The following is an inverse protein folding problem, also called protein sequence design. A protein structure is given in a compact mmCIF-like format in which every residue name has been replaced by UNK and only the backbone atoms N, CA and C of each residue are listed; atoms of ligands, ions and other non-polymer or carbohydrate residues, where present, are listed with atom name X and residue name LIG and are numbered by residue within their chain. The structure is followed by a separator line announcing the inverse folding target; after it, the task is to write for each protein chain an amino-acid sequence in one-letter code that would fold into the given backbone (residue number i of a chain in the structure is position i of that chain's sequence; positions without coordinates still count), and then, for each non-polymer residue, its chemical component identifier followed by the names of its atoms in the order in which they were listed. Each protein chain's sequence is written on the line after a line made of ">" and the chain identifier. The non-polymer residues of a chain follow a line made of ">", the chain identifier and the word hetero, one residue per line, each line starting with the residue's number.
data_IF_538327454550
#
_entry.id   IF_538327454550
#
_cell.length_a   1.000
_cell.length_b   1.000
_cell.length_c   1.000
_cell.angle_alpha   90.00
_cell.angle_beta   90.00
_cell.angle_gamma   90.00
#
_symmetry.space_group_name_H-M   'P 1'
#
loop_
_entity.id
_entity.type
_entity.pdbx_description
1 polymer ?
#
# COMPACT_ATOMS: atom_id res chain seq x y z
N UNK A 1 22.34 37.26 17.85
CA UNK A 1 22.82 35.79 17.89
C UNK A 1 22.62 35.64 19.74
N UNK A 2 22.03 34.32 19.82
CA UNK A 2 22.09 33.09 19.43
C UNK A 2 21.05 32.81 18.93
N UNK A 3 20.91 31.65 18.05
CA UNK A 3 20.19 30.38 17.33
C UNK A 3 20.65 29.55 17.89
N UNK A 4 19.25 29.29 19.47
CA UNK A 4 19.29 27.32 19.78
C UNK A 4 18.74 26.16 18.71
N UNK A 5 19.95 25.74 18.20
CA UNK A 5 19.64 24.81 17.28
C UNK A 5 18.56 23.51 18.56
N UNK A 6 17.20 23.17 17.90
CA UNK A 6 16.98 22.38 18.72
C UNK A 6 17.38 21.12 18.20
N UNK A 7 18.35 20.14 19.00
CA UNK A 7 18.93 19.34 18.96
C UNK A 7 17.72 18.04 19.30
N UNK A 8 17.30 17.42 18.01
CA UNK A 8 16.29 16.68 18.14
C UNK A 8 17.16 15.31 18.90
N UNK A 9 16.42 14.76 20.36
CA UNK A 9 16.79 13.74 20.74
C UNK A 9 17.45 12.83 20.21
N UNK A 10 18.07 11.46 20.01
CA UNK A 10 17.51 10.55 19.15
C UNK A 10 16.78 9.50 19.97
N UNK A 11 15.66 9.07 18.67
CA UNK A 11 14.99 8.29 19.27
C UNK A 11 15.62 6.62 19.87
N UNK A 12 15.14 6.27 20.77
CA UNK A 12 15.90 5.20 21.09
C UNK A 12 15.72 4.00 20.37
N UNK A 13 16.46 3.50 19.59
CA UNK A 13 16.53 2.33 18.30
C UNK A 13 16.13 1.05 19.43
N UNK A 14 15.12 0.67 19.27
CA UNK A 14 14.79 -0.35 20.41
C UNK A 14 16.25 -1.46 19.78
N UNK A 15 16.40 -1.57 18.96
CA UNK A 15 17.39 -2.59 17.86
C UNK A 15 18.59 -2.84 18.72
N UNK A 16 18.94 -1.50 20.03
CA UNK A 16 20.31 -2.31 20.84
C UNK A 16 19.66 -3.44 21.72
N UNK A 17 18.97 -3.62 21.40
CA UNK A 17 18.20 -5.00 22.62
C UNK A 17 17.66 -6.45 22.24
N UNK A 18 17.99 -6.42 20.81
CA UNK A 18 17.94 -7.71 20.13
C UNK A 18 18.99 -8.58 19.91
N UNK A 19 19.07 -9.67 20.54
CA UNK A 19 20.26 -10.38 20.60
C UNK A 19 20.52 -10.80 19.35
N UNK A 20 21.56 -11.53 18.92
CA UNK A 20 22.04 -11.75 17.78
C UNK A 20 21.44 -12.93 16.68
N UNK A 21 20.63 -13.77 17.35
CA UNK A 21 19.85 -14.48 16.98
C UNK A 21 17.92 -13.95 16.22
N UNK A 22 18.18 -12.94 17.22
CA UNK A 22 16.88 -12.11 16.54
C UNK A 22 17.04 -11.46 15.29
N UNK A 23 18.73 -10.65 15.19
CA UNK A 23 18.89 -9.71 14.29
C UNK A 23 19.06 -10.57 12.96
N UNK A 24 19.47 -11.81 13.47
CA UNK A 24 19.83 -13.22 12.31
C UNK A 24 18.32 -13.43 11.70
N UNK A 25 17.34 -13.47 12.26
CA UNK A 25 16.28 -13.86 11.92
C UNK A 25 15.50 -12.84 11.30
N UNK A 26 15.68 -11.04 11.56
CA UNK A 26 15.44 -10.24 10.65
C UNK A 26 15.87 -9.74 9.59
N UNK A 27 17.24 -10.16 9.49
CA UNK A 27 18.04 -9.98 8.21
C UNK A 27 17.57 -10.80 7.41
N UNK A 28 16.70 -12.79 8.01
CA UNK A 28 15.90 -13.23 7.01
C UNK A 28 14.95 -12.88 6.98
N UNK A 29 14.37 -12.40 7.69
CA UNK A 29 12.64 -11.86 7.48
C UNK A 29 12.64 -11.19 6.35
N UNK A 30 13.97 -10.21 6.06
CA UNK A 30 13.82 -9.04 5.09
C UNK A 30 13.95 -9.46 3.98
N UNK A 31 14.98 -10.41 3.49
CA UNK A 31 16.21 -11.62 2.52
C UNK A 31 14.72 -12.00 1.91
N UNK A 32 13.52 -12.20 2.97
CA UNK A 32 12.41 -12.96 1.90
C UNK A 32 11.40 -11.87 1.79
N UNK A 33 11.13 -10.91 2.43
CA UNK A 33 9.84 -10.22 2.23
C UNK A 33 8.77 -10.77 3.55
N UNK A 34 9.65 -10.99 4.44
CA UNK A 34 8.08 -11.74 5.83
C UNK A 34 7.67 -12.86 4.84
N UNK A 35 8.02 -13.71 3.96
CA UNK A 35 7.37 -15.21 3.53
C UNK A 35 8.05 -16.17 4.65
N UNK A 36 6.99 -16.08 5.49
CA UNK A 36 7.40 -17.25 6.30
C UNK A 36 6.82 -19.15 5.89
N UNK A 37 6.68 -19.01 5.13
CA UNK A 37 7.04 -20.45 4.16
C UNK A 37 8.61 -20.37 3.89
N UNK A 38 8.62 -19.57 2.90
CA UNK A 38 10.24 -19.40 2.14
C UNK A 38 11.22 -20.14 3.70
N UNK A 39 11.02 -19.05 4.69
CA UNK A 39 12.02 -19.31 5.76
C UNK A 39 11.71 -20.16 6.62
N UNK A 40 10.55 -21.20 6.44
CA UNK A 40 10.20 -22.37 7.20
C UNK A 40 11.24 -23.32 6.06
N UNK A 41 10.87 -23.04 4.36
CA UNK A 41 11.90 -24.78 3.96
C UNK A 41 13.05 -24.24 3.96
N UNK A 42 13.84 -22.99 4.27
CA UNK A 42 14.87 -22.34 4.00
C UNK A 42 15.70 -22.99 5.53
N UNK A 43 14.99 -23.11 6.70
CA UNK A 43 15.48 -23.44 8.10
C UNK A 43 15.64 -24.49 8.51
N UNK A 44 14.38 -25.26 8.30
CA UNK A 44 13.44 -26.11 9.11
C UNK A 44 13.13 -25.89 10.14
N UNK A 45 12.76 -24.15 10.44
CA UNK A 45 12.55 -24.18 11.56
C UNK A 45 10.43 -24.15 11.27
N UNK A 46 9.79 -24.68 12.57
CA UNK A 46 8.56 -24.68 11.90
C UNK A 46 8.14 -23.45 12.62
N UNK A 47 6.80 -23.37 11.88
CA UNK A 47 6.11 -22.02 11.42
C UNK A 47 5.76 -21.11 12.86
N UNK A 48 4.83 -21.78 14.05
CA UNK A 48 4.70 -21.28 14.77
C UNK A 48 5.87 -20.59 15.51
N UNK A 49 7.29 -21.21 15.69
CA UNK A 49 8.37 -21.00 16.41
C UNK A 49 8.79 -19.40 15.40
N UNK A 50 8.60 -19.10 13.91
CA UNK A 50 8.71 -18.09 13.26
C UNK A 50 7.55 -17.18 14.07
N UNK A 51 6.25 -17.53 14.07
CA UNK A 51 5.37 -16.26 14.62
C UNK A 51 5.77 -16.00 15.76
N UNK A 52 6.13 -17.01 16.74
CA UNK A 52 6.61 -16.50 18.39
C UNK A 52 7.69 -15.75 18.15
N UNK A 53 9.09 -15.92 17.48
CA UNK A 53 10.36 -14.74 17.72
C UNK A 53 9.81 -14.07 16.86
N UNK A 54 9.09 -13.66 15.65
CA UNK A 54 8.64 -12.16 15.25
C UNK A 54 8.06 -11.81 16.26
N UNK A 55 6.80 -12.13 16.93
CA UNK A 55 6.14 -11.57 17.65
C UNK A 55 6.95 -11.18 19.04
N UNK A 56 8.04 -11.67 19.38
CA UNK A 56 9.00 -11.62 20.46
C UNK A 56 9.75 -9.77 19.98
N UNK A 57 10.08 -10.02 19.07
CA UNK A 57 10.91 -8.78 18.30
C UNK A 57 10.30 -7.51 18.55
N UNK A 58 9.06 -7.37 17.95
CA UNK A 58 7.46 -6.63 17.57
C UNK A 58 7.74 -6.02 19.07
N UNK A 59 7.61 -6.97 20.12
CA UNK A 59 7.16 -6.84 21.92
C UNK A 59 8.28 -6.17 22.02
N UNK A 60 9.40 -6.23 21.86
CA UNK A 60 11.30 -5.72 22.25
C UNK A 60 11.19 -4.05 21.51
N UNK A 61 11.06 -4.28 20.37
CA UNK A 61 10.88 -2.88 19.48
C UNK A 61 10.18 -2.05 19.83
N UNK A 62 8.97 -2.35 20.64
CA UNK A 62 7.89 -1.56 20.73
C UNK A 62 6.91 -1.30 20.19
N UNK A 63 7.23 -2.08 18.44
CA UNK A 63 6.28 -2.61 17.47
C UNK A 63 4.71 -2.87 17.96
N UNK A 64 4.97 -3.26 19.23
CA UNK A 64 3.27 -4.54 19.38
C UNK A 64 2.04 -3.62 19.87
N UNK A 65 1.39 -2.80 18.49
CA UNK A 65 0.15 -2.59 18.17
C UNK A 65 -0.93 -2.82 19.30
N UNK A 66 -0.29 -3.02 20.48
CA UNK A 66 -1.39 -3.30 21.53
C UNK A 66 -2.73 -1.84 21.72
N UNK A 67 -1.75 -0.91 21.53
CA UNK A 67 -2.41 0.66 21.10
C UNK A 67 -2.81 0.59 19.94
N UNK A 68 -2.68 0.00 18.66
CA UNK A 68 -3.72 0.27 17.38
C UNK A 68 -4.90 -0.27 17.37
N UNK A 69 -4.87 -1.90 17.71
CA UNK A 69 -6.21 -2.68 18.00
C UNK A 69 -6.87 -2.21 19.43
N UNK A 70 -6.45 -1.35 20.30
CA UNK A 70 -7.30 -0.79 21.35
C UNK A 70 -8.17 0.66 20.98
N UNK A 71 -7.15 0.75 19.97
CA UNK A 71 -8.01 2.45 19.69
C UNK A 71 -8.90 2.53 18.21
N UNK A 72 -8.86 0.73 18.37
CA UNK A 72 -9.72 0.52 17.32
C UNK A 72 -11.75 0.73 17.14
N UNK A 73 -12.08 0.86 18.25
CA UNK A 73 -13.55 1.08 18.89
C UNK A 73 -13.66 2.35 19.47
N UNK A 74 -12.70 3.55 19.39
CA UNK A 74 -12.93 4.70 19.81
C UNK A 74 -11.76 5.62 18.88
N UNK A 75 -12.80 6.19 17.97
CA UNK A 75 -12.32 7.13 16.51
C UNK A 75 -10.93 6.79 15.80
N UNK A 76 -10.81 5.68 15.06
CA UNK A 76 -10.05 5.37 14.62
C UNK A 76 -9.12 7.28 13.91
N UNK A 77 -7.65 6.80 14.27
CA UNK A 77 -6.66 7.70 13.93
C UNK A 77 -6.57 7.27 12.40
N UNK A 78 -6.68 8.65 11.75
CA UNK A 78 -5.74 8.53 10.86
C UNK A 78 -5.39 10.24 10.48
N UNK A 79 -4.47 10.25 9.13
CA UNK A 79 -3.77 11.95 9.14
C UNK A 79 -4.86 12.39 8.59
N UNK A 80 -5.17 13.90 9.19
CA UNK A 80 -6.28 14.72 8.65
C UNK A 80 -5.53 15.69 7.18
N UNK A 81 -3.75 15.57 7.17
CA UNK A 81 -3.18 16.44 6.23
C UNK A 81 -1.90 15.20 6.31
N UNK A 82 -1.68 15.55 4.79
CA UNK A 82 -0.40 14.92 4.15
C UNK A 82 0.23 16.12 3.00
N UNK A 83 1.89 16.27 2.87
CA UNK A 83 2.23 17.19 2.64
C UNK A 83 2.32 16.72 1.05
N UNK A 84 1.96 17.79 0.04
CA UNK A 84 2.00 17.37 -1.26
C UNK A 84 3.74 17.63 -1.80
N UNK A 85 4.35 17.03 -2.35
CA UNK A 85 6.07 17.04 -2.51
C UNK A 85 5.93 17.30 -3.93
N UNK A 86 6.86 18.01 -4.81
CA UNK A 86 6.77 18.25 -6.09
C UNK A 86 7.58 16.78 -6.27
N UNK A 87 8.15 15.91 -5.83
CA UNK A 87 8.56 14.52 -5.90
C UNK A 87 7.52 13.66 -6.03
N UNK A 88 6.62 13.66 -5.68
CA UNK A 88 5.36 13.19 -5.20
C UNK A 88 5.08 12.98 -7.22
N UNK A 89 4.32 11.39 -7.49
CA UNK A 89 4.34 11.46 -8.72
C UNK A 89 2.53 12.33 -8.96
N UNK A 90 2.17 12.83 -10.08
CA UNK A 90 0.69 13.65 -10.39
C UNK A 90 -0.38 12.92 -9.96
N UNK A 91 -0.45 11.79 -9.86
CA UNK A 91 -1.70 10.76 -9.63
C UNK A 91 -1.33 10.98 -8.08
N UNK A 92 -0.29 10.96 -7.27
CA UNK A 92 -0.36 10.93 -5.93
C UNK A 92 -0.65 12.86 -5.31
N UNK A 93 0.09 13.66 -5.92
CA UNK A 93 -0.30 14.93 -6.04
C UNK A 93 -1.93 15.17 -6.01
N UNK A 94 -2.45 14.76 -6.98
CA UNK A 94 -3.87 14.55 -6.78
C UNK A 94 -5.12 14.62 -5.98
N UNK A 95 -4.30 13.00 -5.42
CA UNK A 95 -5.07 12.39 -4.51
C UNK A 95 -4.89 13.32 -3.24
N UNK A 96 -3.72 13.18 -2.16
CA UNK A 96 -3.67 14.00 -1.51
C UNK A 96 -4.44 15.35 -1.17
N UNK A 97 -3.90 16.36 -2.43
CA UNK A 97 -4.33 17.68 -3.00
C UNK A 97 -6.17 17.04 -2.48
N UNK A 98 -6.78 16.00 -3.15
CA UNK A 98 -8.06 16.31 -2.94
C UNK A 98 -8.68 15.62 -1.41
N UNK A 99 -7.37 15.17 -0.81
CA UNK A 99 -8.06 14.17 0.20
C UNK A 99 -7.56 15.04 1.40
N UNK A 100 -6.77 16.09 1.11
CA UNK A 100 -6.46 16.97 2.22
C UNK A 100 -7.67 18.05 2.42
N UNK A 101 -8.66 18.68 1.25
CA UNK A 101 -9.46 19.04 1.25
C UNK A 101 -10.61 18.56 2.30
N UNK A 102 -10.94 17.47 2.02
CA UNK A 102 -11.38 16.52 2.64
C UNK A 102 -11.00 16.41 4.24
N UNK A 103 -10.21 17.05 4.75
CA UNK A 103 -9.48 16.62 6.53
C UNK A 103 -9.52 14.88 6.51
N UNK A 104 -8.47 14.76 5.17
CA UNK A 104 -7.84 13.83 5.05
C UNK A 104 -8.39 12.03 5.08
N UNK A 105 -9.94 12.51 4.97
CA UNK A 105 -11.18 10.99 4.91
C UNK A 105 -12.21 11.44 4.35
N UNK A 106 -12.45 10.80 3.36
CA UNK A 106 -13.35 10.65 2.63
C UNK A 106 -14.63 9.40 2.51
N UNK A 107 -15.80 9.79 1.39
CA UNK A 107 -16.19 8.47 1.11
C UNK A 107 -16.52 8.57 -0.35
N UNK A 108 -16.24 7.66 -1.37
CA UNK A 108 -15.72 7.21 -2.69
C UNK A 108 -16.79 6.64 -2.91
N UNK A 109 -17.74 6.17 -4.27
CA UNK A 109 -18.30 5.45 -5.22
C UNK A 109 -17.69 4.54 -6.05
N UNK A 110 -17.80 2.95 -5.14
CA UNK A 110 -17.19 1.99 -5.85
C UNK A 110 -17.87 2.39 -7.60
N UNK A 111 -17.55 1.57 -8.36
CA UNK A 111 -18.15 1.20 -10.03
C UNK A 111 -19.78 0.99 -9.77
N UNK A 112 -19.99 -0.17 -9.14
CA UNK A 112 -21.38 -0.51 -8.86
C UNK A 112 -22.07 0.02 -8.13
N UNK A 113 -21.82 1.71 -7.24
CA UNK A 113 -22.40 2.39 -6.34
C UNK A 113 -22.30 2.00 -4.79
N UNK A 114 -21.97 1.22 -4.53
CA UNK A 114 -21.05 0.85 -3.04
C UNK A 114 -20.28 2.16 -2.75
N UNK A 115 -20.67 2.19 -1.78
CA UNK A 115 -19.79 3.51 -0.89
C UNK A 115 -18.57 2.78 -0.49
N UNK A 116 -17.42 3.02 -0.20
CA UNK A 116 -16.17 3.09 0.03
C UNK A 116 -15.49 3.99 0.94
N UNK A 117 -15.34 3.98 2.03
CA UNK A 117 -14.60 5.35 2.65
C UNK A 117 -12.75 5.13 2.76
N UNK A 118 -12.59 6.01 2.47
CA UNK A 118 -10.88 6.03 1.95
C UNK A 118 -10.31 7.00 3.14
N UNK A 119 -9.00 6.73 3.79
CA UNK A 119 -8.47 7.44 4.92
C UNK A 119 -6.82 7.20 4.43
N UNK A 120 -5.89 8.51 4.70
CA UNK A 120 -4.66 8.56 4.89
C UNK A 120 -4.08 7.39 6.01
N UNK A 121 -3.32 6.60 5.71
CA UNK A 121 -2.40 5.59 6.49
C UNK A 121 -1.67 6.66 7.26
N UNK A 122 -1.98 5.75 8.73
CA UNK A 122 -1.21 6.68 9.71
C UNK A 122 -0.14 6.68 9.25
N UNK A 123 1.27 5.76 8.71
CA UNK A 123 2.04 5.60 8.26
C UNK A 123 2.75 6.65 7.41
N UNK A 124 1.71 7.21 6.96
CA UNK A 124 1.97 8.22 6.02
C UNK A 124 1.93 7.85 4.31
N UNK A 125 2.20 6.51 4.01
CA UNK A 125 3.05 5.67 2.73
C UNK A 125 1.58 5.47 1.67
N UNK A 126 0.37 5.29 2.06
CA UNK A 126 -1.03 4.92 1.34
C UNK A 126 -2.33 6.04 2.03
N UNK A 127 -3.17 5.21 1.74
CA UNK A 127 -4.41 5.34 1.95
C UNK A 127 -4.65 3.72 2.91
N UNK A 128 -5.74 3.84 3.39
CA UNK A 128 -6.77 3.20 4.57
C UNK A 128 -8.09 2.62 3.46
N UNK A 129 -9.02 1.86 3.50
CA UNK A 129 -9.86 1.52 3.26
C UNK A 129 -10.92 0.42 3.62
N UNK A 130 -12.26 0.83 4.17
CA UNK A 130 -12.94 0.46 4.59
C UNK A 130 -13.46 -1.15 3.86
N UNK A 131 -12.83 -1.04 2.40
CA UNK A 131 -13.29 -2.76 1.76
C UNK A 131 -11.93 -3.05 0.91
N UNK A 132 -10.87 -2.48 1.95
CA UNK A 132 -9.53 -2.97 1.61
C UNK A 132 -8.93 -3.45 2.91
N UNK A 133 -9.23 -4.97 3.60
CA UNK A 133 -8.44 -4.95 5.16
C UNK A 133 -7.29 -5.42 5.33
N UNK A 134 -6.79 -5.37 3.94
CA UNK A 134 -5.23 -6.07 3.95
C UNK A 134 -4.08 -4.91 4.14
N UNK A 135 -3.50 -4.97 5.02
CA UNK A 135 -2.60 -3.35 4.78
C UNK A 135 -1.70 -3.43 3.36
N UNK A 136 -1.06 -2.04 3.07
CA UNK A 136 0.19 -1.89 2.52
C UNK A 136 -0.28 -2.41 1.11
N UNK A 137 -2.02 -2.81 0.48
CA UNK A 137 -2.55 -2.50 -0.51
C UNK A 137 -2.92 -1.33 -1.69
N UNK A 138 -2.85 -0.36 -0.55
CA UNK A 138 -3.11 1.42 -1.18
C UNK A 138 -1.95 1.98 -0.98
N UNK A 139 -1.18 1.53 -1.35
CA UNK A 139 0.31 2.65 -1.25
C UNK A 139 0.27 4.01 -2.12
N UNK A 140 1.21 4.73 -2.23
CA UNK A 140 1.21 5.45 -3.07
C UNK A 140 1.82 5.25 -4.63
N UNK A 141 2.68 4.11 -4.54
CA UNK A 141 3.01 3.49 -5.63
C UNK A 141 2.45 2.47 -6.53
N UNK A 142 1.24 2.04 -5.86
CA UNK A 142 -0.37 1.46 -6.51
C UNK A 142 -0.59 2.61 -7.63
N UNK A 143 -0.62 3.40 -6.92
CA UNK A 143 -1.48 4.84 -7.85
C UNK A 143 -0.27 5.14 -8.67
N UNK A 144 0.72 5.16 -8.38
CA UNK A 144 1.75 5.54 -9.41
C UNK A 144 2.21 5.13 -10.39
N UNK A 145 2.17 3.14 -9.88
CA UNK A 145 1.93 2.38 -11.43
C UNK A 145 0.91 2.12 -12.00
N UNK A 146 -0.10 2.15 -11.69
CA UNK A 146 -1.13 2.41 -12.42
C UNK A 146 -1.14 3.42 -13.83
N UNK A 147 -0.98 4.71 -13.21
CA UNK A 147 -0.85 5.80 -14.28
C UNK A 147 0.20 5.63 -15.22
N UNK A 148 1.33 4.84 -14.76
CA UNK A 148 2.57 4.66 -15.74
C UNK A 148 2.09 3.40 -16.97
N UNK A 149 1.47 2.32 -16.24
CA UNK A 149 0.79 1.35 -17.04
C UNK A 149 -0.08 2.00 -17.81
N UNK A 150 -0.94 2.89 -17.76
CA UNK A 150 -2.18 3.70 -18.27
C UNK A 150 -1.51 4.24 -19.53
N UNK A 151 0.11 5.03 -19.41
CA UNK A 151 0.60 5.82 -20.54
C UNK A 151 1.09 4.99 -21.16
N UNK A 152 1.68 3.99 -20.87
CA UNK A 152 2.71 2.85 -21.55
C UNK A 152 1.56 2.16 -22.36
N UNK A 153 0.39 2.00 -22.28
CA UNK A 153 -0.67 1.49 -22.84
C UNK A 153 -1.68 2.19 -23.87
N UNK A 154 -1.08 4.08 -23.56
CA UNK A 154 -1.65 4.72 -25.12
C UNK A 154 -3.13 5.75 -24.23
N UNK A 155 -3.26 5.14 -22.99
CA UNK A 155 -4.01 5.99 -21.77
C UNK A 155 -5.29 4.63 -21.38
N UNK A 156 -5.02 3.11 -21.82
CA UNK A 156 -6.26 2.56 -21.86
C UNK A 156 -5.30 1.20 -21.31
N UNK A 157 -6.31 0.59 -20.43
CA UNK A 157 -5.71 -0.53 -19.35
C UNK A 157 -6.93 -1.60 -18.87
N UNK A 158 -6.83 -2.71 -19.45
CA UNK A 158 -7.97 -3.68 -18.39
C UNK A 158 -7.81 -3.94 -17.23
N UNK A 159 -9.02 -3.45 -16.38
CA UNK A 159 -9.03 -4.35 -14.59
C UNK A 159 -7.83 -5.49 -14.25
N UNK A 160 -8.01 -6.37 -14.83
CA UNK A 160 -7.72 -7.89 -14.52
C UNK A 160 -8.67 -8.30 -13.30
N UNK A 161 -8.37 -9.31 -13.08
CA UNK A 161 -9.26 -10.10 -12.05
C UNK A 161 -8.12 -11.04 -11.32
N UNK A 162 -7.61 -10.60 -10.20
CA UNK A 162 -6.60 -11.33 -9.24
C UNK A 162 -7.54 -12.77 -8.61
N UNK A 163 -8.74 -12.45 -8.03
CA UNK A 163 -9.50 -13.47 -7.99
C UNK A 163 -9.84 -14.67 -8.51
N UNK A 164 -9.64 -14.73 -9.90
CA UNK A 164 -10.12 -15.31 -10.50
C UNK A 164 -9.24 -15.79 -11.22
N UNK A 165 -7.56 -15.58 -11.26
CA UNK A 165 -6.60 -16.35 -12.10
C UNK A 165 -5.28 -16.01 -11.18
N UNK A 166 -4.46 -16.60 -11.80
CA UNK A 166 -2.91 -16.52 -11.41
C UNK A 166 -2.13 -15.41 -12.38
N UNK A 167 -1.33 -14.97 -11.80
CA UNK A 167 -0.41 -13.73 -12.47
C UNK A 167 -0.19 -14.39 -14.14
N UNK A 168 -0.21 -13.44 -15.04
CA UNK A 168 0.15 -13.82 -16.63
C UNK A 168 -0.76 -14.75 -17.18
N UNK A 169 -1.58 -15.36 -16.29
CA UNK A 169 -3.07 -15.61 -17.49
C UNK A 169 -3.79 -14.69 -18.30
N UNK A 170 -4.64 -15.54 -19.37
CA UNK A 170 -5.35 -13.97 -19.69
C UNK A 170 -6.48 -13.19 -18.74
N UNK A 171 -6.53 -13.77 -17.45
CA UNK A 171 -7.70 -12.95 -16.66
C UNK A 171 -7.15 -11.81 -15.48
N UNK A 172 -5.41 -12.04 -15.45
CA UNK A 172 -4.62 -11.49 -14.74
C UNK A 172 -3.52 -11.20 -15.81
N UNK A 173 -3.21 -10.65 -16.76
CA UNK A 173 -2.02 -10.46 -17.33
C UNK A 173 -0.97 -9.45 -17.09
N UNK A 174 0.25 -9.04 -17.18
CA UNK A 174 1.13 -8.55 -16.72
C UNK A 174 0.12 -7.29 -17.39
N UNK A 175 -0.04 -6.64 -18.28
CA UNK A 175 -0.64 -5.53 -18.45
C UNK A 175 -1.93 -5.16 -18.08
N UNK A 176 -2.47 -5.82 -17.23
CA UNK A 176 -3.77 -5.33 -16.35
C UNK A 176 -3.46 -4.85 -15.50
N UNK A 177 -4.64 -4.02 -14.96
CA UNK A 177 -3.73 -2.96 -13.32
C UNK A 177 -4.19 -3.67 -12.45
N UNK A 178 -4.59 -4.91 -12.21
CA UNK A 178 -4.34 -5.59 -10.96
C UNK A 178 -3.06 -6.72 -11.32
N UNK A 179 -3.22 -6.93 -12.31
CA UNK A 179 -1.50 -7.81 -12.55
C UNK A 179 -0.47 -6.89 -12.42
N UNK A 180 -0.52 -5.78 -13.20
CA UNK A 180 0.60 -4.76 -12.94
C UNK A 180 0.97 -4.10 -11.71
N UNK A 181 -0.15 -4.27 -10.86
CA UNK A 181 0.21 -3.50 -9.62
C UNK A 181 0.87 -5.18 -8.74
N UNK A 182 0.16 -6.20 -8.97
CA UNK A 182 0.41 -7.06 -8.66
C UNK A 182 2.27 -7.74 -8.38
N UNK A 183 2.82 -7.73 -10.01
CA UNK A 183 4.06 -7.80 -10.39
C UNK A 183 5.04 -6.41 -10.00
N UNK A 184 4.52 -5.01 -10.26
CA UNK A 184 5.88 -4.10 -10.17
C UNK A 184 5.67 -3.61 -8.66
N UNK A 185 4.07 -3.83 -7.80
CA UNK A 185 4.60 -2.96 -6.25
C UNK A 185 4.78 -4.15 -5.79
N UNK A 186 4.21 -5.92 -5.61
CA UNK A 186 3.79 -6.29 -4.28
C UNK A 186 4.79 -7.71 -5.18
N UNK A 187 5.56 -7.87 -6.09
CA UNK A 187 6.51 -8.34 -6.50
C UNK A 187 5.92 -10.05 -6.84
N UNK A 188 5.09 -9.93 -6.35
CA UNK A 188 4.13 -11.58 -7.28
C UNK A 188 4.73 -12.21 -8.53
N UNK A 189 5.01 -13.05 -8.86
CA UNK A 189 5.57 -14.05 -9.49
C UNK A 189 4.36 -14.08 -10.74
N UNK A 190 4.97 -14.60 -11.71
CA UNK A 190 4.13 -15.33 -13.05
C UNK A 190 3.61 -16.52 -11.97
N UNK A 191 2.20 -17.12 -12.20
CA UNK A 191 1.48 -18.47 -12.10
C UNK A 191 1.33 -18.54 -10.53
N UNK A 192 1.67 -17.17 -9.63
CA UNK A 192 1.15 -17.13 -8.42
C UNK A 192 -0.10 -16.50 -8.24
N UNK A 193 -0.98 -16.65 -7.31
CA UNK A 193 -2.29 -15.46 -6.82
C UNK A 193 -1.57 -14.38 -6.47
N UNK A 194 -2.73 -13.69 -6.65
CA UNK A 194 -2.08 -12.19 -6.37
C UNK A 194 -3.46 -11.48 -5.07
N UNK A 195 -3.24 -10.80 -4.59
CA UNK A 195 -4.56 -10.28 -3.80
C UNK A 195 -4.81 -8.60 -4.94
N UNK A 196 -6.31 -8.41 -5.13
CA UNK A 196 -6.96 -7.38 -5.53
C UNK A 196 -7.53 -6.66 -5.40
N UNK A 197 -6.72 -5.92 -5.02
CA UNK A 197 -7.43 -4.34 -4.39
C UNK A 197 -7.92 -3.26 -5.86
N UNK A 198 -7.99 -4.14 -6.77
CA UNK A 198 -7.94 -2.66 -8.18
C UNK A 198 -9.52 -2.23 -8.18
N UNK A 199 -10.33 -2.42 -8.04
CA UNK A 199 -11.83 -1.95 -7.50
C UNK A 199 -11.62 -0.49 -6.93
N UNK A 200 -11.25 -0.74 -5.12
CA UNK A 200 -10.43 0.61 -4.45
C UNK A 200 -9.81 1.42 -5.52
N UNK A 201 -8.48 0.79 -6.22
CA UNK A 201 -7.94 1.82 -6.39
C UNK A 201 -8.37 2.76 -8.05
N UNK A 202 -8.86 1.67 -8.73
CA UNK A 202 -9.85 2.26 -9.93
C UNK A 202 -10.72 3.36 -9.56
N UNK A 203 -11.48 3.41 -8.35
CA UNK A 203 -12.49 4.13 -8.19
C UNK A 203 -11.68 5.30 -7.26
N UNK A 204 -10.81 5.81 -6.85
CA UNK A 204 -9.60 6.47 -6.01
C UNK A 204 -9.50 7.12 -7.17
N UNK A 205 -8.55 6.60 -8.40
CA UNK A 205 -8.09 7.27 -9.55
C UNK A 205 -9.17 8.27 -10.11
N UNK A 206 -10.62 7.48 -10.06
CA UNK A 206 -11.78 8.19 -10.67
C UNK A 206 -11.80 9.53 -10.10
N UNK A 207 -12.11 9.07 -8.91
CA UNK A 207 -12.51 10.43 -7.73
C UNK A 207 -11.74 11.36 -7.81
N UNK A 208 -10.29 11.00 -8.15
CA UNK A 208 -9.42 12.01 -8.20
C UNK A 208 -8.98 12.79 -9.72
N UNK A 209 -10.31 12.42 -10.16
CA UNK A 209 -10.25 13.18 -11.87
C UNK A 209 -9.01 12.44 -12.43
N UNK A 210 -8.15 11.53 -12.40
CA UNK A 210 -6.99 11.07 -12.78
C UNK A 210 -7.68 10.06 -14.33
N UNK A 211 -8.52 9.35 -13.85
CA UNK A 211 -8.89 8.20 -14.81
C UNK A 211 -10.49 8.54 -14.70
N UNK A 212 -11.28 7.78 -15.89
CA UNK A 212 -12.34 7.38 -15.86
C UNK A 212 -12.63 6.06 -15.50
N UNK A 213 -13.36 5.44 -14.27
CA UNK A 213 -13.56 4.13 -13.97
C UNK A 213 -14.58 3.22 -15.01
N UNK A 214 -14.27 2.65 -16.23
CA UNK A 214 -15.56 1.95 -16.57
C UNK A 214 -15.44 0.59 -16.23
N UNK A 215 -16.48 0.40 -17.31
CA UNK A 215 -16.89 -1.37 -17.19
C UNK A 215 -15.95 -1.98 -18.18
N UNK A 216 -14.86 -2.75 -17.10
CA UNK A 216 -13.62 -3.64 -17.53
C UNK A 216 -12.35 -3.22 -17.88
N UNK A 217 -12.55 -1.92 -17.78
CA UNK A 217 -11.44 -1.36 -18.24
C UNK A 217 -11.39 0.17 -17.31
N UNK A 218 -9.86 0.74 -17.31
CA UNK A 218 -9.49 2.14 -16.94
C UNK A 218 -9.12 2.66 -18.00
N UNK A 219 -9.55 4.20 -17.91
CA UNK A 219 -9.06 5.39 -19.29
C UNK A 219 -8.66 6.41 -18.86
N UNK A 220 -7.05 7.17 -18.66
CA UNK A 220 -6.58 7.82 -18.69
C UNK A 220 -7.22 9.70 -19.16
N UNK A 221 -7.99 10.80 -18.17
CA UNK A 221 -8.09 11.37 -18.31
C UNK A 221 -6.95 12.24 -19.28
N UNK A 222 -7.72 12.67 -20.91
CA UNK A 222 -6.77 13.72 -21.02
C UNK A 222 -6.30 14.83 -20.53
N UNK A 223 -7.14 15.30 -20.11
CA UNK A 223 -6.37 16.99 -19.13
C UNK A 223 -5.46 16.55 -17.81
N UNK A 224 -5.19 15.41 -17.52
CA UNK A 224 -3.30 14.70 -16.96
C UNK A 224 -2.43 14.54 -17.87
N UNK A 225 -3.00 14.12 -19.36
CA UNK A 225 -1.52 13.90 -20.17
C UNK A 225 -1.15 14.74 -20.69
N UNK A 226 -1.56 16.23 -20.59
CA UNK A 226 -1.25 17.80 -20.96
C UNK A 226 -0.09 18.37 -19.43
N UNK A 227 -0.33 17.49 -18.05
CA UNK A 227 0.67 17.97 -17.08
C UNK A 227 1.12 16.93 -17.18
N UNK A 228 1.69 15.47 -17.24
CA UNK A 228 3.00 14.72 -17.54
C UNK A 228 3.89 15.00 -18.49
#
# INVERSE_FOLDING_TARGET
>A
MENQASIREPRNNGFDQLNKAEFEFIELFLKWNGNFQTIHDETNIAKHILYERHRAIIEKLGLDDKDILRRSSSSGAYLSFSTVSAEDSVAVQHIKTKLNECGGKTEIRLLRGDRCTICYSTDGKGLNSDKIPVAHQLTWDVFTAVVELLIKSGGKAVKGNARSGKLGTPKLSLESVEGYIAHQVHGVQVGQSAFGPGFVVCAVLDWAGICRNERGYLLLNSGVVSSI
#
